data_IF_717436747677
#
_entry.id   IF_717436747677
#
_cell.length_a   1.000
_cell.length_b   1.000
_cell.length_c   1.000
_cell.angle_alpha   90.00
_cell.angle_beta   90.00
_cell.angle_gamma   90.00
#
_symmetry.space_group_name_H-M   'P 1'
#
loop_
_entity.id
_entity.type
_entity.pdbx_description
1 polymer ?
#
# COMPACT_ATOMS: atom_id res chain seq x y z
N UNK A 1 -11.43 12.60 -7.72
CA UNK A 1 -10.54 12.02 -8.48
C UNK A 1 -11.09 10.99 -8.57
N UNK A 2 -11.47 10.36 -9.79
CA UNK A 2 -11.79 8.87 -9.83
C UNK A 2 -10.84 7.88 -9.84
N UNK A 3 -10.42 6.95 -9.36
CA UNK A 3 -9.69 5.27 -8.87
C UNK A 3 -10.24 4.32 -9.33
N UNK A 4 -10.03 3.93 -9.78
CA UNK A 4 -10.76 2.46 -10.62
C UNK A 4 -10.08 1.23 -10.30
N UNK A 5 -10.44 0.40 -9.50
CA UNK A 5 -10.16 -0.82 -9.09
C UNK A 5 -10.24 -1.82 -9.55
N UNK A 6 -9.82 -2.79 -10.64
CA UNK A 6 -10.58 -4.25 -10.84
C UNK A 6 -10.16 -5.17 -9.82
N UNK A 7 -10.86 -5.77 -9.31
CA UNK A 7 -10.50 -7.02 -7.84
C UNK A 7 -11.02 -8.13 -8.88
N UNK A 8 -9.83 -9.06 -8.08
CA UNK A 8 -10.97 -10.87 -8.37
C UNK A 8 -10.92 -11.09 -7.44
N UNK A 9 -11.78 -12.50 -7.45
CA UNK A 9 -11.96 -13.31 -6.35
C UNK A 9 -11.09 -13.56 -5.60
N UNK A 10 -10.98 -13.30 -4.06
CA UNK A 10 -10.25 -13.64 -3.20
C UNK A 10 -9.36 -12.36 -3.11
N UNK A 11 -7.87 -12.57 -2.67
CA UNK A 11 -7.42 -11.13 -2.02
C UNK A 11 -6.33 -10.55 -2.90
N UNK A 12 -6.60 -9.00 -2.93
CA UNK A 12 -6.66 -7.73 -3.43
C UNK A 12 -5.37 -7.40 -2.76
N UNK A 13 -4.02 -6.83 -3.35
CA UNK A 13 -3.55 -5.71 -2.73
C UNK A 13 -3.20 -4.52 -2.64
N UNK A 14 -3.97 -3.90 -2.62
CA UNK A 14 -4.69 -2.27 -3.04
C UNK A 14 -3.69 -1.56 -1.88
N UNK A 15 -3.64 -0.05 -2.67
CA UNK A 15 -3.41 1.32 -1.66
C UNK A 15 -4.66 2.15 -2.33
N UNK A 16 -4.79 3.41 -1.49
CA UNK A 16 -5.50 4.19 -1.20
C UNK A 16 -5.08 5.27 -1.33
N UNK A 17 -4.63 6.20 -2.65
CA UNK A 17 -3.70 6.88 -2.97
C UNK A 17 -4.05 8.44 -2.42
N UNK A 18 -5.09 8.64 -1.99
CA UNK A 18 -6.01 9.89 -2.10
C UNK A 18 -6.21 9.53 0.00
N UNK A 19 -6.92 10.90 0.03
CA UNK A 19 -8.10 11.47 0.98
C UNK A 19 -9.03 10.74 0.57
N UNK A 20 -9.68 10.31 1.21
CA UNK A 20 -11.77 10.51 1.15
C UNK A 20 -12.27 11.77 1.29
N UNK A 21 -13.21 11.98 0.35
CA UNK A 21 -13.96 13.30 0.28
C UNK A 21 -14.61 13.13 1.54
N UNK A 22 -15.48 11.59 1.67
CA UNK A 22 -16.16 11.60 2.62
C UNK A 22 -15.92 11.03 3.94
N UNK A 23 -16.10 11.27 4.95
CA UNK A 23 -15.40 11.34 6.51
C UNK A 23 -16.24 9.95 6.58
N UNK A 24 -17.47 9.59 5.94
CA UNK A 24 -17.61 7.92 6.77
C UNK A 24 -16.71 7.23 6.08
N UNK A 25 -16.38 7.15 4.52
CA UNK A 25 -15.03 6.52 3.80
C UNK A 25 -13.83 6.40 4.34
N UNK A 26 -13.74 7.37 5.87
CA UNK A 26 -12.27 7.65 5.86
C UNK A 26 -11.70 6.32 7.23
N UNK A 27 -12.73 5.29 7.18
CA UNK A 27 -12.50 4.54 7.58
C UNK A 27 -12.79 2.89 6.72
N UNK A 28 -12.08 1.82 7.87
CA UNK A 28 -12.01 0.51 6.47
C UNK A 28 -13.26 0.03 6.73
N UNK A 29 -14.37 0.20 8.29
CA UNK A 29 -15.94 -0.23 8.47
C UNK A 29 -16.45 0.52 7.28
N UNK A 30 -16.17 1.93 7.24
CA UNK A 30 -17.27 2.42 6.62
C UNK A 30 -17.44 2.67 5.02
N UNK A 31 -15.93 2.28 4.34
CA UNK A 31 -15.48 1.73 3.39
C UNK A 31 -16.09 0.86 2.75
N UNK A 32 -16.21 -0.11 3.66
CA UNK A 32 -16.30 -1.65 3.27
C UNK A 32 -17.70 -1.56 3.31
N UNK A 33 -18.88 -0.73 4.11
CA UNK A 33 -20.21 -0.88 4.06
C UNK A 33 -20.22 -0.24 2.61
N UNK A 34 -19.65 0.69 2.21
CA UNK A 34 -20.44 1.59 0.99
C UNK A 34 -20.09 1.04 0.06
N UNK A 35 -18.93 0.21 -0.13
CA UNK A 35 -18.74 -0.51 -0.97
C UNK A 35 -19.61 -1.58 -1.55
N UNK A 36 -19.89 -2.66 -0.44
CA UNK A 36 -21.08 -3.18 -0.35
C UNK A 36 -22.33 -3.01 -0.57
N UNK A 37 -22.80 -1.60 -0.04
CA UNK A 37 -23.98 -1.07 -0.62
C UNK A 37 -24.16 -0.54 -1.62
N UNK A 38 -23.18 -0.15 -2.58
CA UNK A 38 -23.25 0.56 -3.44
C UNK A 38 -22.89 -0.60 -4.89
N UNK A 39 -22.23 -1.83 -4.64
CA UNK A 39 -21.81 -3.14 -5.55
C UNK A 39 -22.37 -4.40 -5.32
N UNK A 40 -23.49 -4.16 -3.96
CA UNK A 40 -23.83 -5.64 -3.64
C UNK A 40 -23.43 -6.58 -3.17
N UNK A 41 -22.76 -6.29 -1.77
CA UNK A 41 -21.99 -7.14 -0.65
C UNK A 41 -20.70 -7.74 -1.46
N UNK A 42 -20.13 -7.16 -2.28
CA UNK A 42 -19.26 -8.22 -2.81
C UNK A 42 -18.01 -7.85 -2.19
N UNK A 43 -17.80 -7.60 -1.25
CA UNK A 43 -16.57 -7.64 -0.46
C UNK A 43 -16.52 -8.65 0.79
N UNK A 44 -16.04 -9.36 1.63
CA UNK A 44 -16.02 -9.86 2.82
C UNK A 44 -14.91 -8.82 3.46
N UNK A 45 -14.09 -8.43 3.30
CA UNK A 45 -13.40 -8.13 4.57
C UNK A 45 -12.54 -6.82 4.28
N UNK A 46 -11.80 -5.50 4.91
CA UNK A 46 -10.92 -4.96 4.19
C UNK A 46 -9.40 -5.19 5.63
N UNK A 47 -8.33 -5.46 4.76
CA UNK A 47 -6.96 -5.60 6.25
C UNK A 47 -6.23 -4.62 6.29
N UNK A 48 -5.42 -4.22 7.24
CA UNK A 48 -3.60 -3.75 6.67
C UNK A 48 -3.23 -4.16 7.98
N UNK A 49 -1.61 -4.59 7.27
CA UNK A 49 -0.64 -4.97 8.58
C UNK A 49 0.17 -3.93 9.11
N UNK A 50 0.53 -3.80 10.16
CA UNK A 50 0.97 -2.71 11.55
C UNK A 50 1.77 -3.66 12.23
N UNK A 51 2.56 -4.34 11.90
CA UNK A 51 3.50 -5.64 12.30
C UNK A 51 2.69 -6.64 13.06
N UNK A 52 1.22 -6.08 13.34
CA UNK A 52 0.09 -7.65 13.20
C UNK A 52 -1.02 -7.14 11.90
N UNK A 53 -1.84 -8.35 11.72
CA UNK A 53 -3.06 -8.11 10.95
C UNK A 53 -3.85 -7.38 11.59
N UNK A 54 -4.68 -6.48 10.81
CA UNK A 54 -6.08 -6.09 11.66
C UNK A 54 -7.05 -6.02 10.34
N UNK A 55 -8.24 -6.61 10.76
CA UNK A 55 -9.02 -7.23 10.04
C UNK A 55 -10.52 -6.43 9.86
N UNK A 56 -10.97 -5.85 9.16
CA UNK A 56 -12.17 -5.14 9.35
C UNK A 56 -13.57 -6.22 8.44
N UNK A 57 -14.05 -7.13 8.96
CA UNK A 57 -15.33 -7.65 8.27
C UNK A 57 -16.67 -7.29 8.03
N UNK A 58 -17.53 -8.04 7.59
CA UNK A 58 -19.16 -7.75 7.35
C UNK A 58 -20.01 -7.62 8.71
N UNK A 59 -19.34 -8.03 9.78
CA UNK A 59 -19.85 -8.52 10.79
C UNK A 59 -19.54 -7.44 12.09
N UNK A 60 -18.47 -6.58 11.53
CA UNK A 60 -17.73 -5.35 12.53
C UNK A 60 -18.81 -4.29 12.33
N UNK A 61 -18.92 -3.62 13.00
CA UNK A 61 -19.75 -2.45 13.33
C UNK A 61 -18.66 -1.66 13.18
N UNK A 62 -18.75 -0.51 12.51
CA UNK A 62 -18.30 0.94 12.83
C UNK A 62 -17.88 1.38 13.89
N UNK A 63 -16.78 1.55 13.97
CA UNK A 63 -16.38 2.23 15.44
C UNK A 63 -16.43 1.17 16.29
N UNK A 64 -16.27 0.03 15.71
CA UNK A 64 -15.54 -1.51 16.91
C UNK A 64 -13.98 -1.19 17.01
N UNK A 65 -12.87 -1.77 17.91
CA UNK A 65 -11.47 -1.60 18.18
C UNK A 65 -10.86 -2.14 16.90
N UNK A 66 -11.23 -2.71 16.24
CA UNK A 66 -10.66 -3.00 14.87
C UNK A 66 -10.78 -2.71 13.62
N UNK A 67 -11.43 -1.34 13.55
CA UNK A 67 -11.76 -0.17 12.87
C UNK A 67 -10.36 0.69 12.74
N UNK A 68 -10.05 0.92 11.51
CA UNK A 68 -8.97 1.69 11.36
C UNK A 68 -9.00 2.97 10.06
N UNK A 69 -8.52 3.87 10.03
CA UNK A 69 -7.91 4.87 8.92
C UNK A 69 -7.61 4.56 7.80
N UNK A 70 -8.48 4.80 6.97
CA UNK A 70 -7.08 4.76 5.38
C UNK A 70 -6.42 6.14 5.30
N UNK A 71 -5.39 5.68 4.71
CA UNK A 71 -4.36 6.60 5.61
C UNK A 71 -3.85 6.53 3.93
N UNK A 72 -3.39 7.00 2.64
CA UNK A 72 -2.42 7.34 1.44
C UNK A 72 -1.11 6.79 2.52
N UNK A 73 0.06 5.94 1.10
CA UNK A 73 0.96 5.55 1.67
C UNK A 73 0.97 4.01 2.78
N UNK A 74 -0.53 3.74 3.15
CA UNK A 74 -0.22 2.26 3.81
C UNK A 74 -0.80 1.42 2.92
N UNK A 75 -0.59 0.01 2.70
CA UNK A 75 -1.15 -0.53 1.73
C UNK A 75 -1.82 -1.45 2.64
N UNK A 76 -3.19 -2.14 1.82
CA UNK A 76 -4.28 -2.59 2.31
C UNK A 76 -4.72 -4.16 1.58
N UNK A 77 -5.33 -4.98 2.32
CA UNK A 77 -6.29 -5.98 1.26
C UNK A 77 -7.17 -6.44 1.53
N UNK A 78 -8.26 -6.21 0.22
CA UNK A 78 -9.33 -6.62 0.22
C UNK A 78 -9.55 -7.93 -0.34
N UNK A 79 -10.70 -8.58 0.49
CA UNK A 79 -11.01 -10.16 0.02
C UNK A 79 -12.21 -9.72 -0.56
N UNK A 80 -12.45 -9.88 -2.08
CA UNK A 80 -13.16 -9.77 -2.61
C UNK A 80 -14.34 -11.31 -3.04
N UNK A 81 -15.62 -11.27 -2.96
CA UNK A 81 -16.31 -12.41 -3.28
C UNK A 81 -16.47 -12.98 -4.39
N UNK A 82 -16.10 -12.35 -5.79
CA UNK A 82 -16.45 -12.78 -7.18
C UNK A 82 -15.19 -11.30 -7.66
N UNK A 83 -14.97 -11.63 -8.77
CA UNK A 83 -14.53 -10.52 -9.82
C UNK A 83 -14.92 -9.40 -10.37
N UNK A 84 -14.11 -8.10 -9.70
CA UNK A 84 -15.64 -7.41 -9.70
C UNK A 84 -14.53 -5.93 -9.75
N UNK A 85 -15.22 -4.70 -10.88
CA UNK A 85 -15.13 -3.46 -10.84
C UNK A 85 -15.39 -2.35 -10.13
N UNK A 86 -14.53 -1.85 -9.33
CA UNK A 86 -15.62 -0.76 -8.23
C UNK A 86 -14.29 0.67 -8.75
N UNK A 87 -15.23 1.38 -8.91
CA UNK A 87 -14.54 3.14 -8.64
C UNK A 87 -15.11 3.85 -7.50
N UNK A 88 -13.82 4.50 -6.75
CA UNK A 88 -13.68 4.97 -5.82
C UNK A 88 -13.10 6.76 -6.09
N UNK A 89 -13.74 7.50 -5.24
CA UNK A 89 -13.42 8.98 -5.14
C UNK A 89 -12.68 9.45 -4.22
N UNK A 90 -11.61 10.53 -4.07
CA UNK A 90 -11.30 10.84 -3.58
C UNK A 90 -10.05 12.25 -4.18
N UNK A 91 -9.63 13.07 -3.08
CA UNK A 91 -8.65 14.15 -3.30
C UNK A 91 -7.17 13.15 -3.31
N UNK A 92 -6.43 13.64 -4.44
CA UNK A 92 -4.96 13.16 -4.34
C UNK A 92 -4.46 14.39 -3.13
N UNK A 93 -3.56 12.93 -2.48
CA UNK A 93 -2.45 14.00 -1.74
C UNK A 93 -1.09 15.09 -2.34
N UNK A 94 -1.74 16.17 -2.06
CA UNK A 94 -0.67 17.58 -2.94
C UNK A 94 0.22 17.46 -2.44
N UNK A 95 1.10 18.28 -2.64
CA UNK A 95 2.73 18.98 -2.37
C UNK A 95 2.72 20.45 -2.96
N UNK A 96 2.09 21.27 -2.32
CA UNK A 96 2.29 22.63 -2.26
C UNK A 96 4.01 23.04 -3.11
N UNK A 97 4.81 22.37 -2.45
CA UNK A 97 6.43 23.19 -1.86
C UNK A 97 7.36 22.06 -2.34
N UNK A 98 8.34 21.83 -2.38
CA UNK A 98 9.33 21.42 -2.06
C UNK A 98 9.81 20.67 -1.00
N UNK A 99 9.39 21.03 0.41
CA UNK A 99 9.42 21.49 1.86
C UNK A 99 8.04 20.54 2.10
N UNK A 100 7.18 20.25 1.72
CA UNK A 100 6.25 19.35 2.19
C UNK A 100 6.39 18.06 2.34
N UNK A 101 6.14 17.21 3.30
CA UNK A 101 6.39 16.12 3.10
C UNK A 101 4.72 15.51 4.01
N UNK A 102 4.98 14.20 4.07
CA UNK A 102 3.83 13.39 4.36
C UNK A 102 4.37 11.86 4.69
N UNK A 103 5.42 11.39 5.07
CA UNK A 103 6.38 10.04 5.47
C UNK A 103 5.79 9.27 5.97
N UNK A 104 5.36 7.89 5.49
CA UNK A 104 5.51 6.80 6.06
C UNK A 104 6.10 6.33 7.35
N UNK A 105 5.72 6.06 8.12
CA UNK A 105 6.85 5.22 9.47
C UNK A 105 7.18 3.97 9.07
N UNK A 106 8.39 3.37 8.66
CA UNK A 106 8.76 1.91 8.58
C UNK A 106 9.58 1.47 9.82
N UNK A 107 9.32 0.31 10.01
CA UNK A 107 9.73 -0.65 11.00
C UNK A 107 10.77 -1.90 10.18
N UNK A 108 11.29 -2.50 11.73
CA UNK A 108 12.34 -3.68 11.12
C UNK A 108 11.11 -4.61 10.91
N UNK A 109 11.68 -5.77 9.77
CA UNK A 109 10.57 -6.32 8.95
C UNK A 109 9.67 -6.09 7.77
N UNK A 110 8.45 -7.00 7.97
CA UNK A 110 7.72 -6.53 6.66
C UNK A 110 7.02 -5.25 7.20
N UNK A 111 6.55 -4.76 5.54
CA UNK A 111 5.70 -3.15 6.04
C UNK A 111 4.75 -3.46 4.74
N UNK A 112 3.54 -2.86 5.05
CA UNK A 112 2.58 -3.38 3.81
C UNK A 112 2.37 -1.98 3.21
N UNK A 113 2.62 -1.51 2.14
CA UNK A 113 3.05 0.27 1.78
C UNK A 113 2.63 0.46 0.30
N UNK A 114 2.23 1.71 0.19
CA UNK A 114 1.64 2.12 -1.31
C UNK A 114 2.65 3.40 -1.90
N UNK A 115 2.25 3.51 -2.82
CA UNK A 115 2.58 5.13 -3.19
C UNK A 115 1.59 5.77 -3.50
N UNK A 116 1.55 6.93 -3.54
CA UNK A 116 0.87 8.39 -2.95
C UNK A 116 1.34 9.61 -3.19
N UNK A 117 0.29 10.67 -3.39
CA UNK A 117 1.06 11.78 -3.96
C UNK A 117 0.91 12.13 -5.49
N UNK A 118 0.81 13.35 -6.33
CA UNK A 118 0.79 14.07 -7.07
C UNK A 118 2.09 14.02 -7.54
N UNK A 119 2.60 13.68 -9.22
CA UNK A 119 4.18 14.20 -9.34
C UNK A 119 4.79 13.10 -8.85
N UNK A 120 4.49 11.87 -7.80
CA UNK A 120 5.47 10.83 -7.33
C UNK A 120 5.86 10.18 -9.13
N UNK A 121 7.14 9.88 -8.42
CA UNK A 121 8.43 8.85 -9.60
C UNK A 121 7.63 7.71 -10.04
N UNK A 122 7.61 7.18 -10.95
CA UNK A 122 7.57 5.81 -11.71
C UNK A 122 9.23 5.17 -10.74
N UNK A 123 8.40 4.19 -10.38
CA UNK A 123 9.55 3.09 -9.75
C UNK A 123 9.22 1.82 -10.25
N UNK A 124 10.14 0.97 -10.25
CA UNK A 124 10.64 -0.74 -10.35
C UNK A 124 10.94 -0.95 -9.06
N UNK A 125 10.77 -2.18 -8.35
CA UNK A 125 11.01 -2.91 -7.31
C UNK A 125 12.43 -2.36 -7.06
N UNK A 126 13.54 -2.58 -8.01
CA UNK A 126 14.97 -2.54 -7.38
C UNK A 126 15.24 -1.03 -7.50
N UNK A 127 14.71 0.21 -7.99
CA UNK A 127 14.66 1.22 -8.05
C UNK A 127 13.91 1.85 -6.82
N UNK A 128 12.95 1.22 -6.17
CA UNK A 128 12.16 1.94 -4.93
C UNK A 128 12.96 1.49 -3.98
N UNK A 129 13.64 0.04 -3.54
CA UNK A 129 14.88 -0.01 -2.62
C UNK A 129 15.95 0.79 -2.67
N UNK A 130 16.36 1.36 -4.23
CA UNK A 130 17.50 2.51 -3.71
C UNK A 130 16.72 3.70 -3.67
N UNK A 131 15.92 4.02 -4.02
CA UNK A 131 15.13 5.43 -3.61
C UNK A 131 15.06 5.54 -1.88
N UNK A 132 14.80 4.40 -1.34
CA UNK A 132 13.92 4.50 0.13
C UNK A 132 15.87 4.10 0.56
N UNK A 133 16.76 3.55 0.43
CA UNK A 133 17.52 3.27 1.07
C UNK A 133 18.96 4.90 0.67
N UNK A 134 18.61 5.75 -0.54
CA UNK A 134 19.14 6.92 -0.78
C UNK A 134 18.31 8.04 0.20
N UNK A 135 17.36 7.91 0.97
CA UNK A 135 16.46 9.37 1.45
C UNK A 135 17.31 9.52 2.28
N UNK A 136 17.20 10.68 2.62
CA UNK A 136 18.47 12.28 3.29
C UNK A 136 18.10 11.34 4.51
N UNK A 137 16.48 10.80 5.34
CA UNK A 137 16.19 10.84 6.84
C UNK A 137 16.20 9.56 7.29
N UNK A 138 16.95 8.53 6.36
CA UNK A 138 16.59 6.80 6.39
C UNK A 138 18.08 6.55 7.37
N UNK A 139 17.33 6.03 8.58
CA UNK A 139 17.82 5.02 9.61
C UNK A 139 17.47 4.12 9.51
N UNK A 140 17.57 3.18 8.21
CA UNK A 140 16.94 1.87 7.53
C UNK A 140 17.62 1.26 6.59
N UNK A 141 17.29 0.43 6.62
CA UNK A 141 18.04 -0.46 5.24
C UNK A 141 16.91 -1.41 4.45
N UNK A 142 16.23 -1.07 3.36
CA UNK A 142 15.34 -1.23 2.68
C UNK A 142 16.00 -2.94 1.58
N UNK A 143 16.08 -3.61 1.89
CA UNK A 143 16.38 -4.72 1.31
C UNK A 143 15.65 -5.76 -0.03
N UNK A 144 14.02 -5.89 0.51
CA UNK A 144 13.35 -6.41 -0.58
C UNK A 144 11.79 -5.78 -0.84
N UNK A 145 11.68 -6.13 -2.21
CA UNK A 145 10.12 -5.72 -2.25
C UNK A 145 9.45 -6.80 -3.01
N UNK A 146 8.27 -7.07 -2.61
CA UNK A 146 7.11 -7.96 -2.85
C UNK A 146 5.74 -7.74 -2.91
N UNK A 147 5.44 -8.35 -4.26
CA UNK A 147 3.83 -8.01 -4.43
C UNK A 147 3.28 -9.37 -4.52
N UNK A 148 1.69 -8.80 -4.13
CA UNK A 148 0.80 -10.52 -4.39
C UNK A 148 0.28 -10.20 -5.88
N UNK A 149 0.42 -11.57 -6.90
CA UNK A 149 -0.34 -11.49 -8.19
C UNK A 149 -1.58 -12.54 -7.87
N UNK A 150 -2.57 -11.03 -8.32
CA UNK A 150 -3.90 -12.12 -7.63
C UNK A 150 -4.12 -12.88 -8.79
N UNK A 151 -4.09 -12.75 -10.01
CA UNK A 151 -4.11 -13.31 -11.02
C UNK A 151 -3.86 -15.58 -11.15
N UNK A 152 -2.58 -15.25 -10.42
CA UNK A 152 -1.79 -16.64 -10.02
C UNK A 152 -2.00 -16.54 -8.55
N UNK A 153 -2.57 -16.19 -7.65
CA UNK A 153 -2.25 -16.21 -5.99
C UNK A 153 -1.24 -16.43 -5.56
N UNK A 154 0.12 -15.92 -5.81
CA UNK A 154 1.39 -16.21 -4.99
C UNK A 154 1.99 -14.70 -5.25
N UNK A 155 2.77 -14.57 -4.24
CA UNK A 155 3.72 -13.65 -4.37
C UNK A 155 5.41 -13.98 -5.26
N UNK A 156 5.74 -12.53 -5.65
CA UNK A 156 6.79 -12.51 -6.18
C UNK A 156 7.44 -11.26 -6.09
N UNK A 157 8.83 -11.25 -6.07
CA UNK A 157 9.35 -10.27 -5.02
C UNK A 157 10.71 -10.09 -5.48
N UNK A 158 11.35 -8.95 -5.48
CA UNK A 158 12.68 -8.84 -5.64
C UNK A 158 13.86 -8.19 -4.56
N UNK A 159 14.85 -8.26 -4.39
CA UNK A 159 16.24 -8.76 -3.10
C UNK A 159 16.78 -7.90 -3.97
N UNK A 160 17.84 -6.63 -3.01
CA UNK A 160 18.86 -6.46 -2.94
C UNK A 160 19.38 -6.23 -1.89
N UNK A 161 20.54 -7.30 -1.81
CA UNK A 161 21.55 -7.28 -0.52
C UNK A 161 22.92 -6.97 -1.40
N UNK A 162 23.52 -6.28 -0.53
CA UNK A 162 25.21 -5.67 -0.69
C UNK A 162 25.80 -6.72 0.17
N UNK A 163 26.77 -7.34 -0.63
CA UNK A 163 27.63 -8.21 0.30
C UNK A 163 29.52 -8.31 -0.31
N UNK A 164 30.24 -7.70 0.68
CA UNK A 164 31.35 -7.23 0.44
C UNK A 164 31.78 -6.14 -0.36
N UNK A 165 30.62 -5.11 -0.61
CA UNK A 165 30.40 -3.66 -1.46
C UNK A 165 29.54 -4.44 -2.64
N UNK A 166 29.70 -5.58 -3.48
CA UNK A 166 29.23 -6.25 -4.29
C UNK A 166 27.58 -6.21 -4.07
N UNK A 167 26.78 -5.75 -4.89
CA UNK A 167 24.69 -5.69 -5.13
C UNK A 167 24.83 -7.14 -5.91
N UNK A 168 23.59 -8.00 -4.92
CA UNK A 168 23.69 -9.28 -5.11
C UNK A 168 21.87 -9.35 -5.28
N UNK A 169 21.76 -9.63 -6.31
CA UNK A 169 20.25 -9.03 -6.40
C UNK A 169 19.38 -11.08 -6.50
N UNK A 170 18.27 -11.30 -6.12
CA UNK A 170 17.53 -12.35 -6.32
C UNK A 170 16.20 -11.53 -6.57
N UNK A 171 15.20 -12.25 -7.86
CA UNK A 171 13.84 -12.39 -8.02
C UNK A 171 14.04 -11.51 -9.44
N UNK A 172 12.79 -10.96 -9.60
CA UNK A 172 12.75 -9.97 -10.95
C UNK A 172 12.16 -8.31 -10.53
N UNK A 173 12.93 -7.85 -11.55
CA UNK A 173 12.56 -6.32 -11.20
C UNK A 173 11.72 -5.98 -12.43
N UNK A 174 10.31 -5.47 -11.76
CA UNK A 174 9.10 -5.34 -12.03
C UNK A 174 8.84 -3.82 -11.53
N UNK A 175 7.91 -3.32 -12.76
CA UNK A 175 7.18 -2.02 -12.41
C UNK A 175 5.78 -2.02 -11.28
N UNK A 176 6.11 -0.80 -10.24
CA UNK A 176 5.29 -0.52 -9.13
C UNK A 176 3.99 -0.41 -9.61
N UNK A 177 2.98 -0.77 -9.59
CA UNK A 177 1.57 0.26 -9.62
C UNK A 177 0.88 0.95 -8.63
N UNK A 178 0.59 2.43 -8.93
CA UNK A 178 0.59 3.37 -8.15
C UNK A 178 -0.77 3.05 -7.40
N UNK A 179 -1.42 1.53 -7.96
CA UNK A 179 -2.83 1.47 -6.96
C UNK A 179 -2.63 0.40 -6.25
N UNK A 180 -2.16 -0.63 -6.38
CA UNK A 180 -1.41 -1.91 -5.85
C UNK A 180 -0.69 -1.58 -4.20
N UNK A 181 -0.79 -2.01 -3.61
CA UNK A 181 0.21 -2.50 -2.20
C UNK A 181 1.33 -3.83 -2.11
N UNK A 182 2.06 -3.28 -1.69
CA UNK A 182 3.39 -3.98 -1.80
C UNK A 182 3.85 -3.94 -0.38
N UNK A 183 4.72 -5.19 -0.11
CA UNK A 183 5.87 -5.31 1.20
C UNK A 183 6.99 -5.05 0.67
N UNK A 184 7.55 -4.35 2.07
CA UNK A 184 9.12 -4.16 1.78
C UNK A 184 9.50 -4.53 3.32
N UNK A 185 10.65 -5.02 2.56
CA UNK A 185 11.29 -5.74 4.13
C UNK A 185 12.39 -4.56 4.32
N UNK A 186 12.30 -4.03 5.90
CA UNK A 186 13.51 -3.64 6.23
C UNK A 186 14.49 -4.53 7.32
N UNK A 187 15.59 -4.71 6.61
CA UNK A 187 16.61 -5.55 7.09
C UNK A 187 16.92 -5.19 8.51
N UNK A 188 17.14 -3.89 8.61
CA UNK A 188 17.64 -3.06 9.91
C UNK A 188 16.93 -1.97 10.26
N UNK A 189 17.08 -1.15 11.48
CA UNK A 189 16.93 0.38 11.59
C UNK A 189 15.35 0.25 11.33
N UNK A 190 15.03 1.68 11.38
CA UNK A 190 13.28 2.41 11.78
C UNK A 190 13.53 3.62 10.98
N UNK A 191 12.59 4.41 10.18
CA UNK A 191 12.73 5.52 9.97
C UNK A 191 11.32 6.01 9.14
N UNK A 192 11.73 7.35 8.48
CA UNK A 192 10.03 7.89 7.71
C UNK A 192 10.63 7.39 6.33
N UNK A 193 9.85 7.30 4.98
CA UNK A 193 10.22 7.53 3.63
C UNK A 193 9.00 8.09 3.20
N UNK A 194 9.27 9.18 2.23
CA UNK A 194 7.88 8.99 1.14
C UNK A 194 8.84 9.09 -0.43
N UNK A 195 7.38 8.66 -0.94
CA UNK A 195 7.91 8.39 -2.55
C UNK A 195 8.97 10.21 -2.87
N UNK A 196 9.79 9.88 -3.50
CA UNK A 196 10.30 10.70 -4.31
C UNK A 196 9.56 11.69 -5.32
N UNK A 197 9.07 12.92 -5.90
CA UNK A 197 8.24 13.67 -6.52
C UNK A 197 9.52 13.61 -8.22
N UNK A 198 8.82 13.74 -8.91
CA UNK A 198 9.24 13.67 -10.42
C UNK A 198 9.70 14.76 -10.74
#
# INVERSE_FOLDING_TARGET
MDYKFNLTEGFNFITIPYLSTDVDHATAAGLLSDINQTYGDILFSISKFDGKWKIVGQNVEVYDNNDFQIIPGQGYIIKAKEDVSITLTGSPVQYDSSSDSAPIALFPGWNLIGLYGTGTKQYTAKSLIKDMNNYKSTNFTADNVSRWKADVQMYDGYQLTVENGIDMEYGFDYPINTLQSFFVRIKEGKGNWQPSLK
#
